data_IF_379075878144
#
_entry.id   IF_379075878144
#
_cell.length_a   1.000
_cell.length_b   1.000
_cell.length_c   1.000
_cell.angle_alpha   90.00
_cell.angle_beta   90.00
_cell.angle_gamma   90.00
#
_symmetry.space_group_name_H-M   'P 1'
#
loop_
_entity.id
_entity.type
_entity.pdbx_description
1 polymer ?
#
# COMPACT_ATOMS: atom_id res chain seq x y z
N UNK A 1 -11.04 -5.13 13.58
CA UNK A 1 -12.44 -5.56 14.33
C UNK A 1 -12.59 -6.36 15.28
N UNK A 2 -11.24 -7.18 15.97
CA UNK A 2 -11.15 -7.87 17.55
C UNK A 2 -11.19 -6.67 18.39
N UNK A 3 -10.29 -5.55 18.28
CA UNK A 3 -10.47 -4.53 19.39
C UNK A 3 -11.96 -3.99 19.69
N UNK A 4 -12.59 -3.45 18.35
CA UNK A 4 -14.17 -3.26 18.67
C UNK A 4 -14.87 -4.33 19.70
N UNK A 5 -15.35 -5.44 18.57
CA UNK A 5 -15.95 -6.77 19.22
C UNK A 5 -15.42 -6.59 20.70
N UNK A 6 -14.39 -6.85 21.43
CA UNK A 6 -13.85 -6.53 22.72
C UNK A 6 -14.38 -5.85 23.55
N UNK A 7 -13.91 -4.63 22.72
CA UNK A 7 -14.51 -3.62 23.92
C UNK A 7 -16.01 -3.24 24.16
N UNK A 8 -16.57 -3.74 22.95
CA UNK A 8 -18.46 -3.84 23.06
C UNK A 8 -18.80 -5.20 23.53
N UNK A 9 -18.21 -6.30 23.83
CA UNK A 9 -18.51 -7.31 24.98
C UNK A 9 -18.21 -6.54 26.24
N UNK A 10 -17.11 -6.09 26.69
CA UNK A 10 -16.58 -5.65 28.02
C UNK A 10 -17.38 -4.53 28.76
N UNK A 11 -18.63 -3.61 27.74
CA UNK A 11 -19.29 -2.93 27.97
C UNK A 11 -20.67 -2.83 27.56
N UNK A 12 -20.99 -4.59 27.72
CA UNK A 12 -21.93 -5.42 28.06
C UNK A 12 -23.20 -5.62 26.33
N UNK A 13 -22.52 -5.55 25.49
CA UNK A 13 -23.16 -5.32 24.03
C UNK A 13 -23.08 -6.95 23.89
N UNK A 14 -24.72 -7.39 23.41
CA UNK A 14 -24.79 -8.92 22.63
C UNK A 14 -23.86 -8.98 21.27
N UNK A 15 -23.08 -9.90 21.13
CA UNK A 15 -22.46 -10.09 20.34
C UNK A 15 -22.82 -10.39 18.90
N UNK A 16 -24.06 -10.92 19.20
CA UNK A 16 -24.20 -11.61 18.02
C UNK A 16 -25.58 -10.32 17.00
N UNK A 17 -25.79 -9.26 17.68
CA UNK A 17 -25.95 -7.85 17.50
C UNK A 17 -24.99 -6.95 16.65
N UNK A 18 -23.54 -7.52 17.56
CA UNK A 18 -22.88 -7.09 17.20
C UNK A 18 -21.87 -7.51 16.04
N UNK A 19 -22.15 -8.64 15.56
CA UNK A 19 -21.81 -9.45 14.29
C UNK A 19 -22.60 -8.77 13.46
N UNK A 20 -23.58 -9.06 13.35
CA UNK A 20 -24.60 -8.36 12.28
C UNK A 20 -24.35 -7.15 11.51
N UNK A 21 -24.24 -6.09 12.41
CA UNK A 21 -23.87 -4.88 12.34
C UNK A 21 -22.66 -4.89 11.62
N UNK A 22 -21.34 -5.39 12.10
CA UNK A 22 -19.98 -5.91 11.30
C UNK A 22 -20.21 -5.91 10.01
N UNK A 23 -20.88 -6.87 9.64
CA UNK A 23 -21.33 -7.58 8.16
C UNK A 23 -21.51 -6.34 7.16
N UNK A 24 -22.50 -5.45 7.64
CA UNK A 24 -22.53 -4.64 7.21
C UNK A 24 -21.67 -2.72 7.04
N UNK A 25 -20.82 -2.99 8.22
CA UNK A 25 -19.84 -2.22 7.94
C UNK A 25 -18.92 -2.27 6.62
N UNK A 26 -18.98 -0.78 6.03
CA UNK A 26 -18.49 -0.96 4.35
C UNK A 26 -16.85 -0.63 4.72
N UNK A 27 -15.78 -0.83 5.93
CA UNK A 27 -14.32 -0.46 6.17
C UNK A 27 -14.41 1.17 6.12
N UNK A 28 -12.98 1.68 5.92
CA UNK A 28 -12.69 3.24 6.24
C UNK A 28 -11.62 2.85 5.09
N UNK A 29 -11.97 4.07 4.81
CA UNK A 29 -11.12 4.82 3.37
C UNK A 29 -9.73 4.62 3.47
N UNK A 30 -8.99 3.84 2.75
CA UNK A 30 -7.31 4.06 2.92
C UNK A 30 -6.76 2.54 4.39
N UNK A 31 -7.73 1.96 4.48
CA UNK A 31 -7.83 0.66 5.21
C UNK A 31 -8.16 -0.65 4.42
N UNK A 32 -7.10 -1.24 3.55
CA UNK A 32 -7.20 -2.07 2.63
C UNK A 32 -8.31 -2.19 1.83
N UNK A 33 -8.60 -0.79 1.79
CA UNK A 33 -9.48 -0.03 0.39
C UNK A 33 -9.07 -1.11 -1.22
N UNK A 34 -10.34 -1.97 -1.87
CA UNK A 34 -10.46 -2.87 -2.69
C UNK A 34 -10.73 -2.36 -3.86
N UNK A 35 -10.38 -2.04 -5.40
CA UNK A 35 -11.10 -1.24 -6.54
C UNK A 35 -10.22 -2.57 -7.28
N UNK A 36 -11.32 -2.52 -8.83
CA UNK A 36 -10.52 -3.74 -9.68
C UNK A 36 -11.15 -2.43 -11.05
N UNK A 37 -10.20 -2.31 -11.51
CA UNK A 37 -9.91 -1.56 -13.50
C UNK A 37 -9.45 -2.75 -13.89
N UNK A 38 -10.56 -2.81 -14.78
CA UNK A 38 -9.62 -3.84 -16.20
C UNK A 38 -8.92 -4.93 -15.86
N UNK A 39 -9.90 -5.58 -14.68
CA UNK A 39 -9.54 -6.75 -13.85
C UNK A 39 -8.23 -7.13 -13.24
N UNK A 40 -7.67 -5.76 -12.92
CA UNK A 40 -6.44 -5.61 -12.12
C UNK A 40 -7.36 -5.46 -10.89
N UNK A 41 -6.15 -6.00 -9.79
CA UNK A 41 -6.61 -5.64 -8.18
C UNK A 41 -6.17 -4.51 -7.61
N UNK A 42 -6.09 -3.42 -6.95
CA UNK A 42 -5.74 -2.72 -6.51
C UNK A 42 -5.89 -2.22 -5.23
N UNK A 43 -4.86 -2.16 -4.53
CA UNK A 43 -5.54 -2.05 -3.15
C UNK A 43 -4.70 -1.08 -2.70
N UNK A 44 -6.04 0.02 -1.76
CA UNK A 44 -5.38 1.35 -1.33
C UNK A 44 -4.81 0.90 0.26
N UNK A 45 -3.81 1.32 0.90
CA UNK A 45 -3.79 0.99 2.43
C UNK A 45 -3.15 2.18 2.91
N UNK A 46 -3.36 2.93 4.12
CA UNK A 46 -2.51 4.19 4.51
C UNK A 46 -1.48 3.48 5.30
N UNK A 47 -0.75 1.89 5.50
CA UNK A 47 0.57 1.45 6.26
C UNK A 47 2.03 2.23 5.67
N UNK A 48 2.14 3.22 7.09
CA UNK A 48 3.27 3.77 7.09
C UNK A 48 4.06 3.39 7.78
N UNK A 49 3.79 2.55 8.90
CA UNK A 49 5.35 1.74 9.29
C UNK A 49 5.56 0.31 9.15
N UNK A 50 6.54 -0.32 9.77
CA UNK A 50 6.86 -1.88 8.86
C UNK A 50 6.14 -2.45 9.19
N UNK A 51 5.68 -2.28 10.71
CA UNK A 51 4.53 -3.50 11.02
C UNK A 51 2.77 -3.63 10.21
N UNK A 52 2.73 -2.09 10.07
CA UNK A 52 1.47 -2.28 9.00
C UNK A 52 1.64 -2.64 7.22
N UNK A 53 2.75 -2.17 7.20
CA UNK A 53 3.35 -2.50 5.59
C UNK A 53 3.10 -4.62 5.96
N UNK A 54 4.08 -5.09 6.61
CA UNK A 54 3.93 -6.43 7.12
C UNK A 54 2.61 -7.17 6.95
N UNK A 55 1.40 -6.53 7.92
CA UNK A 55 0.43 -6.86 7.94
C UNK A 55 -0.68 -6.80 6.52
N UNK A 56 -0.46 -5.62 6.04
CA UNK A 56 -0.96 -5.25 4.81
C UNK A 56 -1.02 -5.62 3.40
N UNK A 57 0.59 -6.65 3.44
CA UNK A 57 1.11 -7.29 2.42
C UNK A 57 0.83 -8.82 2.58
N UNK A 58 0.98 -9.51 4.24
CA UNK A 58 0.16 -10.65 4.90
C UNK A 58 -1.39 -10.82 4.65
N UNK A 59 -2.27 -9.88 4.68
CA UNK A 59 -3.35 -9.43 4.20
C UNK A 59 -3.78 -10.06 2.95
N UNK A 60 -2.59 -9.14 1.98
CA UNK A 60 -3.31 -9.33 0.58
C UNK A 60 -2.15 -10.52 -0.22
N UNK A 61 -1.52 -11.21 0.50
CA UNK A 61 -1.22 -12.58 0.42
C UNK A 61 -2.19 -13.73 0.45
N UNK A 62 -2.57 -13.43 1.78
CA UNK A 62 -3.93 -14.14 2.25
C UNK A 62 -4.89 -13.97 0.96
N UNK A 63 -5.53 -13.34 0.56
CA UNK A 63 -6.11 -12.81 -0.26
C UNK A 63 -6.43 -13.07 -1.81
N UNK A 64 -4.66 -13.31 -2.04
CA UNK A 64 -4.30 -13.13 -3.46
C UNK A 64 -3.63 -14.35 -3.74
N UNK A 65 -3.97 -15.44 -3.01
CA UNK A 65 -2.18 -16.57 -2.96
C UNK A 65 -1.52 -16.52 -4.26
N UNK A 66 -2.60 -16.56 -5.61
CA UNK A 66 -1.75 -17.18 -6.84
C UNK A 66 -1.28 -16.00 -7.47
N UNK A 67 -1.82 -14.83 -7.15
CA UNK A 67 -1.25 -13.57 -7.71
C UNK A 67 0.01 -13.04 -7.43
N UNK A 68 0.94 -12.22 -8.36
CA UNK A 68 2.15 -11.69 -8.04
C UNK A 68 2.21 -10.78 -6.94
N UNK A 69 2.16 -9.89 -6.02
CA UNK A 69 2.34 -9.07 -5.26
C UNK A 69 3.15 -8.12 -5.35
N UNK A 70 2.95 -6.78 -6.26
CA UNK A 70 3.46 -5.54 -6.42
C UNK A 70 2.81 -4.55 -5.32
N UNK A 71 4.20 -4.33 -4.67
CA UNK A 71 3.99 -3.06 -3.59
C UNK A 71 4.01 -1.81 -3.84
N UNK A 72 3.60 -0.80 -4.15
CA UNK A 72 4.44 0.31 -4.26
C UNK A 72 3.78 1.43 -2.77
N UNK A 73 5.48 1.70 -2.49
CA UNK A 73 5.24 2.15 -1.26
C UNK A 73 5.92 3.45 -1.34
N UNK A 74 5.33 4.64 -0.59
CA UNK A 74 5.65 6.10 -0.28
C UNK A 74 6.53 6.39 1.32
N UNK A 75 7.47 6.42 1.24
CA UNK A 75 8.42 6.39 2.85
C UNK A 75 7.57 8.28 3.47
N UNK A 76 6.69 8.10 4.37
CA UNK A 76 6.47 9.21 5.13
C UNK A 76 7.32 9.92 6.58
N UNK A 77 7.85 10.95 5.95
CA UNK A 77 8.95 11.99 7.06
C UNK A 77 10.12 10.76 6.86
N UNK A 78 11.07 12.58 6.53
CA UNK A 78 12.51 12.04 6.94
C UNK A 78 13.19 11.23 8.14
N UNK A 79 12.33 11.85 8.90
CA UNK A 79 13.00 11.63 10.35
C UNK A 79 12.79 10.01 10.50
N UNK A 80 11.57 9.65 10.11
CA UNK A 80 11.09 8.01 10.08
C UNK A 80 12.05 7.06 9.41
N UNK A 81 11.68 7.78 8.24
CA UNK A 81 12.45 7.18 7.07
C UNK A 81 13.79 6.34 7.52
N UNK A 82 14.89 7.84 8.36
CA UNK A 82 16.08 7.36 8.60
C UNK A 82 16.21 6.55 9.86
N UNK A 83 14.92 6.37 10.87
CA UNK A 83 14.99 5.71 11.78
C UNK A 83 14.53 4.60 11.43
N UNK A 84 14.02 4.06 10.52
CA UNK A 84 13.18 2.45 9.97
C UNK A 84 13.83 2.01 8.91
N UNK A 85 15.15 2.58 8.48
CA UNK A 85 15.18 2.36 7.08
C UNK A 85 15.53 0.77 6.88
N UNK A 86 16.01 -0.01 7.55
CA UNK A 86 16.49 -1.27 7.51
C UNK A 86 14.82 -2.06 7.62
N UNK A 87 14.41 -1.56 8.90
CA UNK A 87 12.83 -2.29 8.98
C UNK A 87 12.00 -2.14 7.64
N UNK A 88 12.08 -0.91 7.19
CA UNK A 88 10.97 -0.66 5.77
C UNK A 88 11.55 -1.92 4.71
N UNK A 89 13.21 -2.10 4.81
CA UNK A 89 13.33 -3.04 3.61
C UNK A 89 12.92 -4.02 3.97
N UNK A 90 13.38 -5.04 5.06
CA UNK A 90 12.40 -5.70 5.50
C UNK A 90 11.42 -6.42 5.76
N UNK A 91 10.51 -5.54 5.84
CA UNK A 91 9.14 -5.60 5.55
C UNK A 91 8.32 -5.47 3.78
N UNK A 92 9.12 -4.42 3.12
CA UNK A 92 8.50 -4.84 2.16
C UNK A 92 9.43 -5.55 1.08
N UNK A 93 10.14 -6.38 1.34
CA UNK A 93 10.62 -8.07 0.47
C UNK A 93 9.77 -8.80 1.05
N UNK A 94 9.14 -8.65 1.37
CA UNK A 94 7.89 -9.51 1.63
C UNK A 94 6.76 -9.93 0.63
N UNK A 95 7.08 -8.65 -0.66
CA UNK A 95 6.27 -8.39 -1.67
C UNK A 95 7.39 -9.39 -2.69
N UNK A 96 6.69 -9.79 -4.05
CA UNK A 96 7.29 -10.50 -4.80
C UNK A 96 8.03 -9.12 -5.58
N UNK A 97 7.41 -8.12 -5.81
CA UNK A 97 7.92 -6.72 -6.81
C UNK A 97 7.77 -5.59 -5.81
N UNK A 98 8.88 -4.29 -5.74
CA UNK A 98 8.73 -3.31 -4.73
C UNK A 98 9.04 -2.22 -5.78
N UNK A 99 8.15 -1.46 -6.10
CA UNK A 99 8.18 0.52 -6.46
C UNK A 99 8.39 0.78 -5.20
N UNK A 100 8.82 2.42 -5.27
CA UNK A 100 9.13 3.09 -4.48
C UNK A 100 8.74 4.81 -5.26
N UNK A 101 8.17 5.26 -4.24
CA UNK A 101 7.91 7.03 -4.13
C UNK A 101 8.66 7.41 -3.63
N UNK A 102 8.72 8.60 -3.97
CA UNK A 102 10.02 10.17 -3.74
C UNK A 102 9.47 10.10 -1.77
N UNK A 103 10.06 10.30 -1.32
CA UNK A 103 9.90 10.36 0.20
C UNK A 103 9.17 11.23 0.51
N UNK A 104 7.79 11.52 0.99
CA UNK A 104 6.53 12.51 1.42
C UNK A 104 7.24 13.41 2.98
N UNK A 105 7.98 14.22 3.04
CA UNK A 105 7.95 15.09 4.05
C UNK A 105 6.58 15.64 4.59
N UNK A 106 6.98 15.80 5.52
CA UNK A 106 5.54 16.57 6.48
C UNK A 106 5.79 18.20 5.97
N UNK A 107 4.93 19.14 6.67
CA UNK A 107 5.16 20.42 6.49
C UNK A 107 5.99 20.90 7.81
N UNK A 108 6.11 20.18 8.59
CA UNK A 108 6.98 20.18 9.99
C UNK A 108 8.14 19.76 10.13
N UNK A 109 9.22 18.83 8.33
CA UNK A 109 10.24 18.51 8.50
C UNK A 109 10.86 19.49 7.24
N UNK A 110 12.01 20.24 7.34
CA UNK A 110 12.77 20.34 6.19
C UNK A 110 13.76 18.87 5.97
N UNK A 111 13.97 18.63 4.60
CA UNK A 111 14.38 17.74 3.84
C UNK A 111 16.51 18.72 4.02
N UNK A 112 17.03 17.78 4.94
CA UNK A 112 18.25 18.22 5.22
C UNK A 112 18.95 16.99 4.16
N UNK A 113 19.20 16.31 3.34
CA UNK A 113 19.68 15.31 2.56
C UNK A 113 20.37 14.52 3.19
N UNK A 114 19.82 14.10 4.25
CA UNK A 114 20.32 12.81 5.33
C UNK A 114 19.58 11.51 4.87
N UNK A 115 18.62 11.49 3.99
CA UNK A 115 18.08 10.08 3.39
C UNK A 115 17.35 10.25 2.46
N UNK A 116 17.74 9.89 1.55
CA UNK A 116 17.37 9.71 0.03
C UNK A 116 16.08 8.25 -0.52
N UNK A 117 15.01 8.32 -1.21
CA UNK A 117 14.02 7.09 -1.35
C UNK A 117 15.17 6.20 -2.16
N UNK A 118 16.52 6.43 -2.60
CA UNK A 118 17.27 5.57 -3.15
C UNK A 118 18.25 4.77 -2.16
N UNK A 119 18.41 5.31 -0.66
CA UNK A 119 18.55 4.49 0.00
C UNK A 119 17.88 3.25 0.67
N UNK A 120 16.68 3.61 0.41
CA UNK A 120 15.96 2.62 1.00
C UNK A 120 15.92 1.44 -0.40
N UNK A 121 15.56 1.71 -1.93
CA UNK A 121 15.69 0.92 -2.83
C UNK A 121 17.13 0.27 -2.84
N UNK A 122 18.15 0.46 -2.83
CA UNK A 122 19.60 -0.17 -2.51
C UNK A 122 19.16 -1.45 -1.35
N UNK A 123 18.31 -1.72 -0.42
CA UNK A 123 18.24 -2.03 0.38
C UNK A 123 17.32 -3.35 -0.22
N UNK A 124 16.52 -3.01 -1.19
CA UNK A 124 14.91 -4.35 -1.26
C UNK A 124 16.08 -4.97 -2.64
N UNK A 125 15.95 -6.20 -2.27
CA UNK A 125 16.41 -7.91 -3.10
C UNK A 125 15.32 -7.88 -4.05
N UNK A 126 14.31 -7.14 -4.63
CA UNK A 126 13.36 -7.65 -5.55
C UNK A 126 13.53 -6.72 -6.93
N UNK A 127 12.67 -7.41 -7.58
CA UNK A 127 11.95 -6.33 -8.90
C UNK A 127 11.32 -5.26 -8.74
N UNK A 128 11.38 -4.20 -9.44
CA UNK A 128 10.97 -2.91 -8.95
C UNK A 128 11.56 -1.54 -9.65
N UNK A 129 11.66 -0.42 -8.72
CA UNK A 129 12.34 0.58 -8.53
C UNK A 129 11.26 1.62 -8.53
N UNK A 130 12.08 3.05 -8.72
CA UNK A 130 11.42 4.16 -8.31
C UNK A 130 10.49 4.70 -9.13
N UNK A 131 8.96 5.31 -8.92
CA UNK A 131 8.08 5.52 -10.05
C UNK A 131 8.13 7.15 -9.23
N UNK A 132 7.44 8.02 -10.79
CA UNK A 132 7.03 9.46 -10.52
C UNK A 132 5.42 9.58 -10.46
N UNK A 133 4.61 10.21 -10.03
CA UNK A 133 3.34 10.19 -10.37
C UNK A 133 2.97 9.97 -12.43
N UNK A 134 3.90 10.64 -13.21
CA UNK A 134 3.69 11.05 -14.18
C UNK A 134 4.35 9.70 -15.19
N UNK A 135 4.84 8.67 -14.35
CA UNK A 135 5.12 7.46 -14.89
C UNK A 135 4.82 6.35 -14.03
N UNK A 136 3.88 5.91 -14.13
CA UNK A 136 3.42 4.64 -13.73
C UNK A 136 3.37 2.94 -14.66
N UNK A 137 4.14 3.51 -15.85
CA UNK A 137 4.08 2.42 -16.55
C UNK A 137 4.89 1.39 -16.67
N UNK A 138 6.06 1.21 -15.46
CA UNK A 138 6.65 -0.15 -15.12
C UNK A 138 5.88 -0.66 -14.42
N UNK A 139 4.75 -0.27 -14.14
CA UNK A 139 3.50 -1.35 -12.66
C UNK A 139 2.98 -2.35 -14.56
N UNK A 140 3.07 -1.72 -15.87
CA UNK A 140 2.24 -2.54 -16.73
C UNK A 140 3.35 -4.02 -17.27
N UNK A 141 4.57 -4.11 -16.44
CA UNK A 141 5.40 -5.35 -16.87
C UNK A 141 4.84 -6.44 -15.88
N UNK A 142 4.30 -6.32 -15.18
CA UNK A 142 3.65 -7.37 -14.32
C UNK A 142 2.18 -8.52 -14.71
N UNK A 143 2.19 -9.43 -14.82
CA UNK A 143 1.33 -10.45 -15.44
C UNK A 143 0.63 -11.31 -14.31
N UNK A 144 -0.64 -11.36 -14.26
CA UNK A 144 -1.58 -11.58 -12.88
C UNK A 144 -1.20 -10.86 -11.36
N UNK A 145 -1.52 -9.98 -11.69
CA UNK A 145 -0.56 -9.23 -10.45
C UNK A 145 -1.54 -8.56 -9.52
N UNK A 146 -1.55 -8.37 -8.41
CA UNK A 146 -2.15 -7.48 -7.41
C UNK A 146 -1.25 -6.42 -6.82
N UNK A 147 -1.59 -5.28 -7.40
CA UNK A 147 -1.63 -3.97 -6.95
C UNK A 147 -1.71 -3.32 -5.68
N UNK A 148 -0.36 -2.95 -4.56
CA UNK A 148 -0.73 -2.45 -2.65
C UNK A 148 -0.01 -1.24 -3.28
N UNK A 149 -0.98 -0.31 -3.35
CA UNK A 149 -0.37 1.09 -2.70
C UNK A 149 0.06 1.85 -1.34
N UNK A 150 0.57 1.85 -0.86
CA UNK A 150 0.66 2.09 0.79
C UNK A 150 1.50 3.04 1.03
N UNK A 151 1.05 4.09 2.05
CA UNK A 151 1.68 5.32 2.59
C UNK A 151 0.74 6.47 3.11
N UNK A 152 1.19 7.25 3.83
CA UNK A 152 0.41 8.71 4.12
C UNK A 152 0.20 9.45 3.92
N UNK A 153 1.29 9.72 2.94
CA UNK A 153 1.47 11.22 2.21
C UNK A 153 0.15 11.01 0.98
N UNK A 154 0.86 11.41 -0.25
CA UNK A 154 0.17 11.70 -1.62
C UNK A 154 -0.05 10.34 -2.64
N UNK A 155 0.69 9.01 -2.12
CA UNK A 155 0.38 7.54 -3.08
C UNK A 155 -0.59 7.68 -3.67
N UNK A 156 -1.62 8.12 -3.12
CA UNK A 156 -2.98 8.15 -4.11
C UNK A 156 -2.64 8.96 -5.49
N UNK A 157 -2.11 10.00 -5.65
CA UNK A 157 -1.88 10.49 -6.83
C UNK A 157 -0.82 9.46 -8.03
N UNK A 158 -0.16 8.24 -7.32
CA UNK A 158 0.34 7.58 -8.10
C UNK A 158 -0.81 6.71 -8.49
N UNK A 159 -1.31 6.12 -7.75
CA UNK A 159 -2.58 5.33 -7.88
C UNK A 159 -3.63 5.49 -9.12
N UNK A 160 -3.56 6.94 -8.81
CA UNK A 160 -4.83 7.25 -9.81
C UNK A 160 -4.27 7.64 -11.34
N UNK A 161 -2.67 7.66 -11.44
CA UNK A 161 -1.97 7.73 -12.19
C UNK A 161 -2.34 6.58 -13.04
N UNK A 162 -2.12 5.79 -12.17
CA UNK A 162 -1.81 3.97 -13.06
C UNK A 162 -3.49 3.36 -13.12
N UNK A 163 -4.15 3.94 -12.34
CA UNK A 163 -5.73 3.77 -13.03
C UNK A 163 -6.17 4.18 -14.28
N UNK A 164 -5.55 5.52 -14.64
CA UNK A 164 -5.58 5.85 -15.85
C UNK A 164 -5.24 5.24 -16.97
N UNK A 165 -3.74 5.03 -16.32
CA UNK A 165 -3.11 4.30 -17.29
C UNK A 165 -3.74 2.66 -17.90
N UNK A 166 -4.24 2.41 -16.83
CA UNK A 166 -5.30 0.84 -17.10
C UNK A 166 -6.29 1.13 -17.93
N UNK A 167 -6.87 2.59 -17.64
CA UNK A 167 -8.47 2.59 -18.53
C UNK A 167 -7.75 2.97 -20.11
N UNK A 168 -6.69 3.66 -20.10
CA UNK A 168 -6.44 3.93 -21.69
C UNK A 168 -5.98 2.58 -22.49
N UNK A 169 -5.63 1.64 -21.88
CA UNK A 169 -5.33 0.87 -22.71
C UNK A 169 -6.40 -0.33 -22.96
N UNK A 170 -7.55 0.16 -22.77
CA UNK A 170 -8.46 -0.46 -22.90
C UNK A 170 -9.40 -0.06 -24.30
N UNK A 171 -9.01 1.66 -24.36
CA UNK A 171 -10.08 2.23 -25.36
C UNK A 171 -9.14 1.62 -26.47
N UNK A 172 -7.64 1.62 -26.75
CA UNK A 172 -7.28 1.23 -27.76
C UNK A 172 -7.31 0.58 -28.75
N UNK A 173 -8.10 -0.66 -28.03
CA UNK A 173 -8.28 -1.95 -28.69
C UNK A 173 -9.73 -2.26 -29.19
N UNK A 174 -10.62 -0.94 -29.20
CA UNK A 174 -11.58 -0.69 -30.51
C UNK A 174 -10.97 -0.29 -32.01
#
# INVERSE_FOLDING_TARGET
>A
ATAVIATLYVAGFDLQLVAEHLKTFGGVKRRFTEKVVNNTVIIDDFAHHPTEIIATIDAARQKYPSKELVAIFQPHTFTRTIALLDEFADALNGADAVYLAQIYGSARETDNGQVKVEDLAAKINKKGGLLTVENTSPLLDHDNAVYVFMGAGDIQSYEYSFERLLSSLTNNVQ
#
